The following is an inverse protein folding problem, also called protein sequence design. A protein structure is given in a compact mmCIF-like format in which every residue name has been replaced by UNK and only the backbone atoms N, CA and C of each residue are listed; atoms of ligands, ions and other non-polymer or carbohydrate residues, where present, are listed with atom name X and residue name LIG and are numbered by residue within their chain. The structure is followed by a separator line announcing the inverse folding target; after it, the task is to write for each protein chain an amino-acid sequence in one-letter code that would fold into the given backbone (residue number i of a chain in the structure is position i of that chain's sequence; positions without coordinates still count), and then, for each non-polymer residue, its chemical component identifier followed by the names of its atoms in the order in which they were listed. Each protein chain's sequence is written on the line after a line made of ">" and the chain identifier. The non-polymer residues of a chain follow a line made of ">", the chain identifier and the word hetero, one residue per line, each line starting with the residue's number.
data_IF_683956937486
#
_entry.id   IF_683956937486
#
_cell.length_a   1.000
_cell.length_b   1.000
_cell.length_c   1.000
_cell.angle_alpha   90.00
_cell.angle_beta   90.00
_cell.angle_gamma   90.00
#
_symmetry.space_group_name_H-M   'P 1'
#
loop_
_entity.id
_entity.type
_entity.pdbx_description
1 polymer ?
#
# COMPACT_ATOMS: atom_id res chain seq x y z
N UNK A 1 -15.11 8.15 13.53
CA UNK A 1 -16.42 7.58 12.23
C UNK A 1 -16.73 8.54 11.28
N UNK A 2 -15.90 9.00 11.21
CA UNK A 2 -15.58 9.92 9.32
C UNK A 2 -15.55 9.02 8.52
N UNK A 3 -14.84 7.69 8.52
CA UNK A 3 -14.66 7.10 7.43
C UNK A 3 -16.01 6.17 7.54
N UNK A 4 -17.31 6.31 7.80
CA UNK A 4 -18.11 5.23 8.19
C UNK A 4 -19.44 5.02 7.35
N UNK A 5 -19.61 6.32 6.92
CA UNK A 5 -20.66 6.37 5.67
C UNK A 5 -20.66 6.86 4.57
N UNK A 6 -20.22 8.18 4.18
CA UNK A 6 -19.58 8.94 3.25
C UNK A 6 -19.19 7.43 2.13
N UNK A 7 -17.94 7.03 2.47
CA UNK A 7 -17.06 6.10 1.70
C UNK A 7 -17.90 4.99 1.27
N UNK A 8 -18.40 4.30 2.17
CA UNK A 8 -19.55 3.34 2.31
C UNK A 8 -20.37 3.10 1.59
N UNK A 9 -21.53 4.08 1.68
CA UNK A 9 -22.70 4.24 0.45
C UNK A 9 -22.28 4.16 -0.92
N UNK A 10 -20.80 4.68 -1.32
CA UNK A 10 -20.00 4.81 -2.17
C UNK A 10 -19.61 3.82 -3.27
N UNK A 11 -19.91 2.40 -2.35
CA UNK A 11 -19.18 1.18 -2.97
C UNK A 11 -20.28 0.35 -3.31
N UNK A 12 -21.02 0.60 -2.71
CA UNK A 12 -22.52 -0.32 -3.35
C UNK A 12 -22.91 -0.22 -4.91
N UNK A 13 -22.69 -0.76 -5.69
CA UNK A 13 -22.87 -0.68 -7.09
C UNK A 13 -21.84 -0.08 -7.92
N UNK A 14 -20.70 0.28 -6.99
CA UNK A 14 -19.28 1.11 -7.73
C UNK A 14 -18.07 0.32 -7.25
N UNK A 15 -18.11 -1.19 -6.71
CA UNK A 15 -17.15 -2.20 -6.69
C UNK A 15 -15.92 -2.30 -7.72
N UNK A 16 -16.00 -2.34 -9.05
CA UNK A 16 -14.77 -2.17 -9.88
C UNK A 16 -14.42 -1.27 -10.04
N UNK A 17 -14.78 0.37 -10.07
CA UNK A 17 -14.03 1.36 -9.45
C UNK A 17 -13.58 1.63 -8.64
N UNK A 18 -14.12 1.23 -7.57
CA UNK A 18 -12.67 1.06 -6.00
C UNK A 18 -12.20 0.01 -6.38
N UNK A 19 -11.87 -1.63 -6.81
CA UNK A 19 -10.79 -2.08 -7.24
C UNK A 19 -9.58 -1.37 -8.41
N UNK A 20 -10.00 -0.88 -9.15
CA UNK A 20 -9.77 0.13 -9.87
C UNK A 20 -8.53 0.72 -9.38
N UNK A 21 -9.57 2.05 -8.73
CA UNK A 21 -8.55 2.36 -8.14
C UNK A 21 -7.41 2.20 -6.98
N UNK A 22 -7.75 1.15 -6.33
CA UNK A 22 -6.69 0.63 -5.78
C UNK A 22 -5.70 0.18 -6.45
N UNK A 23 -5.82 -0.51 -8.12
CA UNK A 23 -5.04 -1.36 -8.76
C UNK A 23 -4.16 -0.24 -9.62
N UNK A 24 -4.58 1.32 -9.32
CA UNK A 24 -4.17 2.63 -10.54
C UNK A 24 -2.89 2.64 -9.36
N UNK A 25 -2.75 2.22 -8.43
CA UNK A 25 -1.37 2.18 -7.07
C UNK A 25 -0.64 1.28 -7.59
N UNK A 26 -1.26 -0.14 -7.68
CA UNK A 26 -0.16 -0.93 -8.56
C UNK A 26 0.49 -0.16 -10.29
N UNK A 27 0.09 0.59 -10.75
CA UNK A 27 0.76 0.87 -12.16
C UNK A 27 2.07 1.27 -11.64
N UNK A 28 1.86 2.16 -10.34
CA UNK A 28 3.00 3.36 -9.88
C UNK A 28 3.03 3.29 -8.43
N UNK A 29 3.05 1.43 -8.18
CA UNK A 29 3.19 0.94 -6.57
C UNK A 29 4.64 1.79 -6.04
N UNK A 30 4.60 2.17 -4.48
CA UNK A 30 5.73 2.73 -3.68
C UNK A 30 6.63 2.07 -3.99
N UNK A 31 6.67 0.19 -3.66
CA UNK A 31 7.59 -0.81 -3.69
C UNK A 31 8.34 -0.70 -5.28
N UNK A 32 8.33 -0.39 -6.17
CA UNK A 32 8.65 -0.23 -8.13
C UNK A 32 9.01 0.53 -7.84
N UNK A 33 9.62 2.20 -7.10
CA UNK A 33 10.63 3.22 -7.50
C UNK A 33 10.96 3.38 -6.30
N UNK A 34 12.40 2.93 -6.68
CA UNK A 34 13.79 3.17 -5.66
C UNK A 34 14.69 4.19 -5.88
N UNK A 35 15.35 4.51 -4.72
CA UNK A 35 16.13 5.81 -4.63
C UNK A 35 17.42 4.84 -5.80
N UNK A 36 18.20 5.90 -6.58
CA UNK A 36 19.52 5.33 -6.62
C UNK A 36 21.03 5.84 -5.97
N UNK A 37 20.67 6.58 -4.83
CA UNK A 37 21.39 7.71 -4.18
C UNK A 37 20.58 8.10 -2.78
N UNK A 38 21.40 7.95 -1.10
CA UNK A 38 22.55 7.45 -1.16
C UNK A 38 22.28 5.84 -1.31
N UNK A 39 23.66 5.20 -1.26
CA UNK A 39 23.61 3.33 -1.40
C UNK A 39 22.93 3.26 -0.43
N UNK A 40 23.29 3.77 0.96
CA UNK A 40 22.63 3.11 2.32
C UNK A 40 20.95 3.18 2.48
N UNK A 41 20.07 4.01 2.00
CA UNK A 41 19.10 4.14 1.73
C UNK A 41 18.53 3.14 0.40
N UNK A 42 19.19 2.78 -0.21
CA UNK A 42 19.16 2.05 -1.58
C UNK A 42 18.79 0.51 -1.07
N UNK A 43 20.38 0.55 -0.16
CA UNK A 43 20.01 -1.03 0.65
C UNK A 43 18.84 -1.14 1.56
N UNK A 44 18.59 -0.08 2.16
CA UNK A 44 17.20 -0.17 3.08
C UNK A 44 16.36 -0.26 2.37
N UNK A 45 15.81 -0.07 1.38
CA UNK A 45 14.69 -0.24 0.43
C UNK A 45 14.39 -1.46 0.08
N UNK A 46 15.65 -1.77 -0.57
CA UNK A 46 15.64 -3.26 -1.04
C UNK A 46 15.49 -4.70 -0.09
N UNK A 47 15.70 -4.29 1.20
CA UNK A 47 16.06 -5.01 2.38
C UNK A 47 14.70 -4.97 3.26
N UNK A 48 14.35 -3.78 2.71
CA UNK A 48 12.32 -3.77 3.27
C UNK A 48 11.40 -4.41 2.27
N UNK A 49 11.81 -4.02 0.81
CA UNK A 49 10.47 -3.64 -0.25
C UNK A 49 10.96 -4.96 -0.83
N UNK A 50 11.80 -5.61 -1.29
CA UNK A 50 11.97 -6.65 -2.03
C UNK A 50 11.08 -7.82 -1.77
N UNK A 51 11.33 -8.47 -0.56
CA UNK A 51 10.53 -9.41 0.31
C UNK A 51 9.10 -9.17 0.31
N UNK A 52 8.31 -8.40 0.02
CA UNK A 52 7.16 -8.13 -0.56
C UNK A 52 6.63 -8.10 -1.36
N UNK A 53 7.83 -7.44 -2.54
CA UNK A 53 7.48 -7.45 -3.87
C UNK A 53 7.12 -9.01 -4.64
N UNK A 54 8.83 -9.61 -4.17
CA UNK A 54 8.74 -10.73 -4.26
C UNK A 54 7.05 -12.31 -3.80
N UNK A 55 6.97 -11.60 -2.69
CA UNK A 55 5.83 -12.24 -2.29
C UNK A 55 4.39 -11.86 -2.70
N UNK A 56 4.55 -10.61 -3.13
CA UNK A 56 3.15 -10.05 -4.56
C UNK A 56 3.27 -10.93 -5.51
N UNK A 57 4.59 -11.09 -6.61
CA UNK A 57 4.83 -11.44 -7.36
C UNK A 57 4.00 -13.50 -7.48
N UNK A 58 4.75 -13.66 -6.10
CA UNK A 58 3.98 -15.18 -5.88
C UNK A 58 2.62 -15.18 -5.93
N UNK A 59 2.05 -14.59 -5.16
CA UNK A 59 0.92 -13.98 -4.54
C UNK A 59 0.20 -14.06 -6.10
N UNK A 60 0.20 -13.09 -7.14
CA UNK A 60 -0.35 -12.90 -8.19
C UNK A 60 0.02 -14.12 -9.44
N UNK A 61 0.96 -14.77 -9.47
CA UNK A 61 1.84 -15.47 -10.38
C UNK A 61 2.51 -14.22 -11.64
N UNK A 62 2.68 -13.01 -11.41
CA UNK A 62 3.07 -11.83 -12.54
C UNK A 62 3.88 -11.62 -11.67
N UNK A 63 4.79 -10.36 -12.77
CA UNK A 63 5.95 -9.65 -12.23
C UNK A 63 5.91 -7.89 -12.22
N UNK A 64 6.18 -7.55 -11.05
CA UNK A 64 6.20 -5.92 -11.79
C UNK A 64 7.65 -5.55 -11.78
N UNK A 65 7.67 -4.61 -13.21
CA UNK A 65 8.79 -3.50 -12.69
C UNK A 65 8.97 -2.52 -11.91
N UNK A 66 10.51 -2.82 -11.64
CA UNK A 66 11.28 -1.65 -10.76
C UNK A 66 11.90 -0.92 -11.25
N UNK A 67 11.93 0.49 -11.25
CA UNK A 67 12.59 1.57 -11.58
C UNK A 67 13.52 2.07 -10.47
N UNK A 68 14.47 2.50 -11.01
CA UNK A 68 15.44 3.26 -9.96
C UNK A 68 15.52 4.99 -10.80
N UNK A 69 15.57 5.75 -9.59
CA UNK A 69 15.32 7.01 -9.78
C UNK A 69 14.06 7.51 -10.19
N UNK A 70 13.92 8.55 -11.49
CA UNK A 70 12.76 9.17 -11.22
C UNK A 70 12.00 8.58 -13.19
N UNK A 71 12.99 7.51 -13.67
CA UNK A 71 12.50 7.17 -14.70
C UNK A 71 10.60 6.53 -14.83
N UNK A 72 9.99 6.76 -15.47
CA UNK A 72 8.49 5.58 -15.28
C UNK A 72 8.84 4.83 -15.97
N UNK A 73 8.12 3.18 -15.13
CA UNK A 73 8.11 2.24 -15.90
C UNK A 73 6.59 1.68 -16.21
N UNK A 74 6.18 1.13 -16.84
CA UNK A 74 5.21 0.80 -17.49
C UNK A 74 4.49 -0.34 -17.23
N UNK A 75 3.79 -0.71 -16.15
CA UNK A 75 3.54 -2.16 -15.54
C UNK A 75 2.87 -3.59 -16.44
N UNK A 76 3.17 -4.54 -16.57
CA UNK A 76 3.15 -5.71 -17.54
C UNK A 76 1.15 -5.45 -17.35
N UNK A 77 0.61 -5.23 -18.20
CA UNK A 77 -1.06 -5.20 -17.96
C UNK A 77 -1.48 -7.00 -17.16
N UNK A 78 -0.93 -7.75 -17.67
CA UNK A 78 -1.20 -8.92 -17.12
C UNK A 78 -0.59 -8.95 -15.55
N UNK A 79 0.15 -8.07 -15.49
CA UNK A 79 0.59 -8.11 -13.66
C UNK A 79 -0.72 -7.56 -12.85
N UNK A 80 -1.11 -6.17 -13.55
CA UNK A 80 -2.36 -5.23 -13.03
C UNK A 80 -3.15 -6.26 -12.82
N UNK A 81 -3.53 -6.81 -14.55
CA UNK A 81 -5.05 -7.89 -13.81
C UNK A 81 -5.28 -8.65 -13.37
N UNK A 82 -3.72 -9.71 -12.59
CA UNK A 82 -3.52 -10.77 -11.97
C UNK A 82 -3.68 -9.46 -10.28
N UNK A 83 -3.60 -8.77 -10.12
CA UNK A 83 -3.72 -7.89 -9.14
C UNK A 83 -4.85 -7.25 -8.47
N UNK A 84 -5.62 -6.98 -9.60
CA UNK A 84 -7.18 -6.96 -10.02
C UNK A 84 -7.88 -8.18 -9.26
N UNK A 85 -7.28 -9.34 -9.71
CA UNK A 85 -8.09 -10.67 -9.09
C UNK A 85 -7.90 -10.83 -7.94
N UNK A 86 -6.61 -10.34 -7.28
CA UNK A 86 -6.60 -10.52 -6.47
C UNK A 86 -7.49 -9.37 -4.80
N UNK A 87 -8.02 -8.59 -5.52
CA UNK A 87 -8.79 -7.50 -4.75
C UNK A 87 -10.58 -8.40 -5.03
N UNK A 88 -10.88 -8.79 -6.62
CA UNK A 88 -11.66 -9.33 -6.36
C UNK A 88 -12.74 -9.91 -5.37
N UNK A 89 -12.24 -10.88 -4.91
CA UNK A 89 -12.45 -11.55 -3.55
C UNK A 89 -12.87 -10.75 -2.17
N UNK A 90 -12.55 -9.72 -2.02
CA UNK A 90 -13.28 -8.76 -0.69
C UNK A 90 -13.92 -8.62 -0.74
N UNK A 91 -15.22 -8.44 0.35
CA UNK A 91 -15.93 -7.87 0.36
C UNK A 91 -16.55 -6.65 0.12
N UNK A 92 -17.16 -5.79 -0.20
CA UNK A 92 -17.43 -4.31 -0.14
C UNK A 92 -17.21 -3.34 1.23
N UNK A 93 -16.82 -3.70 2.20
CA UNK A 93 -16.81 -3.13 3.24
C UNK A 93 -15.08 -3.26 3.75
N UNK A 94 -14.68 -4.88 2.84
CA UNK A 94 -13.31 -4.62 3.20
C UNK A 94 -12.57 -3.90 1.99
N UNK A 95 -13.01 -3.69 0.68
CA UNK A 95 -12.40 -2.80 -0.40
C UNK A 95 -12.59 -1.65 0.31
N UNK A 96 -12.95 -1.07 0.68
CA UNK A 96 -13.54 0.43 1.89
C UNK A 96 -12.19 0.56 2.23
N UNK A 97 -11.76 0.03 3.26
CA UNK A 97 -10.31 -0.12 4.23
C UNK A 97 -9.33 -0.45 3.27
N UNK A 98 -9.33 -1.23 2.42
CA UNK A 98 -8.02 -1.20 1.79
C UNK A 98 -7.59 -0.33 0.63
N UNK A 99 -8.37 0.45 0.27
CA UNK A 99 -8.76 1.54 -0.59
C UNK A 99 -8.35 2.99 0.45
N UNK A 100 -8.63 2.87 1.47
CA UNK A 100 -8.14 3.45 2.16
C UNK A 100 -6.29 3.35 2.69
N UNK A 101 -5.98 2.08 3.10
CA UNK A 101 -4.78 1.82 3.59
C UNK A 101 -4.22 2.27 2.04
N UNK A 102 -4.36 1.74 0.50
CA UNK A 102 -3.54 1.81 -0.44
C UNK A 102 -3.43 3.12 -0.89
N UNK A 103 -4.27 4.54 -0.37
CA UNK A 103 -4.33 5.87 -0.25
C UNK A 103 -3.26 6.46 -0.01
N UNK A 104 -3.29 5.49 1.39
CA UNK A 104 -2.36 6.37 2.49
C UNK A 104 -0.86 5.52 2.58
N UNK A 105 -0.41 4.63 1.63
CA UNK A 105 0.36 3.75 1.33
C UNK A 105 1.35 4.27 -0.02
N UNK A 106 0.40 4.80 -0.87
CA UNK A 106 0.61 4.94 -2.48
C UNK A 106 1.50 3.43 -2.58
N UNK A 107 0.17 2.66 -2.31
CA UNK A 107 0.55 0.99 -2.79
C UNK A 107 -0.81 0.15 -2.75
N UNK A 108 -0.72 -0.69 -4.21
CA UNK A 108 -1.61 -1.60 -3.71
C UNK A 108 -1.19 -3.03 -3.23
N UNK A 109 0.66 -3.31 -3.14
CA UNK A 109 0.91 -4.64 -2.34
C UNK A 109 1.05 -4.80 -1.24
N UNK A 110 0.88 -3.30 -0.27
CA UNK A 110 1.08 -3.16 0.92
C UNK A 110 -0.18 -3.70 2.01
N UNK A 111 -1.42 -3.30 1.32
CA UNK A 111 -2.86 -3.42 1.88
C UNK A 111 -3.05 -5.05 1.64
N UNK A 112 -2.63 -5.58 0.45
CA UNK A 112 -2.96 -6.44 -0.01
C UNK A 112 -2.01 -7.76 0.75
N UNK A 113 -0.97 -7.66 1.43
CA UNK A 113 -0.30 -8.06 2.19
C UNK A 113 -0.25 -8.24 3.54
N UNK A 114 -1.32 -7.24 4.13
CA UNK A 114 -1.91 -7.06 5.48
C UNK A 114 -3.37 -8.11 5.45
N UNK A 115 -3.67 -7.67 4.11
CA UNK A 115 -5.22 -8.44 4.05
C UNK A 115 -4.65 -9.67 3.48
N UNK A 116 -3.87 -10.60 3.48
CA UNK A 116 -2.96 -12.08 3.37
C UNK A 116 -2.96 -12.19 4.68
N UNK A 117 -2.51 -11.52 5.37
CA UNK A 117 -1.43 -11.72 6.80
C UNK A 117 -0.19 -11.64 6.47
N UNK A 118 0.79 -11.65 5.21
CA UNK A 118 2.18 -11.45 5.27
C UNK A 118 2.41 -11.02 6.10
N UNK A 119 2.31 -9.73 6.44
CA UNK A 119 2.75 -8.55 7.07
C UNK A 119 1.93 -7.95 8.50
N UNK A 120 2.20 -7.68 9.74
CA UNK A 120 1.11 -6.61 10.33
C UNK A 120 1.18 -5.48 10.03
N UNK A 121 0.17 -4.98 9.76
CA UNK A 121 -0.15 -3.34 9.36
C UNK A 121 0.47 -2.48 9.91
N UNK A 122 1.64 -2.50 10.94
CA UNK A 122 2.69 -1.62 11.50
C UNK A 122 3.85 -1.82 10.71
N UNK A 123 3.84 -2.75 10.18
CA UNK A 123 5.52 -3.25 9.55
C UNK A 123 4.50 -2.74 7.69
N UNK A 124 3.59 -2.68 7.96
CA UNK A 124 3.08 -2.12 6.35
C UNK A 124 2.88 -0.39 6.20
N UNK A 125 2.68 -0.10 7.40
CA UNK A 125 3.28 1.28 7.70
C UNK A 125 4.60 1.90 7.64
N UNK A 126 5.46 1.24 8.11
CA UNK A 126 6.67 1.24 8.36
C UNK A 126 7.28 1.23 6.77
N UNK A 127 7.20 0.40 6.25
CA UNK A 127 7.53 0.00 5.13
C UNK A 127 6.92 1.42 3.78
N UNK A 128 5.62 1.62 4.11
CA UNK A 128 5.55 2.82 3.61
C UNK A 128 5.88 4.66 3.65
N UNK A 129 6.20 4.34 4.75
CA UNK A 129 6.80 5.78 5.26
C UNK A 129 8.73 5.34 5.20
N UNK A 130 9.35 4.56 4.63
CA UNK A 130 10.77 4.24 4.43
C UNK A 130 11.52 5.70 4.56
N UNK A 131 10.85 6.79 3.29
CA UNK A 131 12.01 7.35 2.98
C UNK A 131 11.66 8.70 3.72
N UNK A 132 10.06 8.83 4.54
CA UNK A 132 10.09 9.93 5.96
C UNK A 132 10.91 9.73 7.22
N UNK A 133 11.21 8.09 7.37
CA UNK A 133 11.64 7.90 8.41
C UNK A 133 13.29 8.23 8.38
N UNK A 134 13.83 7.66 6.84
CA UNK A 134 14.92 7.80 6.32
C UNK A 134 15.45 9.63 6.30
N UNK A 135 14.62 10.54 6.08
CA UNK A 135 15.12 11.98 5.68
C UNK A 135 14.67 12.31 7.63
N UNK A 136 14.14 12.07 8.57
CA UNK A 136 13.83 12.34 9.86
C UNK A 136 15.48 11.86 10.71
N UNK A 137 15.80 10.91 10.43
CA UNK A 137 17.31 10.73 11.08
C UNK A 137 18.16 11.35 10.39
N UNK A 138 18.84 11.81 8.97
CA UNK A 138 19.20 12.88 8.27
C UNK A 138 19.67 14.18 8.74
N UNK A 139 18.02 15.14 8.57
CA UNK A 139 17.38 15.97 8.82
C UNK A 139 17.24 16.75 10.16
N UNK A 140 16.61 15.64 10.83
CA UNK A 140 15.71 16.03 12.17
C UNK A 140 13.93 16.41 12.20
N UNK A 141 13.43 16.37 12.84
CA UNK A 141 11.83 16.53 13.01
C UNK A 141 11.79 17.39 12.61
N UNK A 142 10.37 17.36 11.78
CA UNK A 142 9.57 18.49 11.50
C UNK A 142 8.51 18.41 12.27
N UNK A 143 7.87 19.20 13.56
CA UNK A 143 6.78 18.81 14.49
C UNK A 143 5.07 18.95 13.49
N UNK A 144 5.17 19.46 12.75
CA UNK A 144 3.92 19.56 11.67
C UNK A 144 4.10 17.88 10.50
N UNK A 145 5.31 18.16 10.28
CA UNK A 145 5.06 16.89 9.65
C UNK A 145 4.96 15.04 10.46
N UNK A 146 5.56 15.65 11.78
CA UNK A 146 5.47 14.52 12.60
C UNK A 146 4.02 14.04 13.01
N UNK A 147 3.42 15.46 13.04
CA UNK A 147 1.86 15.74 13.74
C UNK A 147 1.12 14.84 12.67
N UNK A 148 1.50 14.71 11.22
CA UNK A 148 0.67 14.73 9.81
C UNK A 148 0.76 13.20 9.84
N UNK A 149 2.15 12.84 9.70
CA UNK A 149 2.37 11.29 10.21
C UNK A 149 1.66 10.46 11.04
N UNK A 150 1.46 10.86 12.53
CA UNK A 150 0.69 10.64 13.48
C UNK A 150 -0.74 10.57 13.24
N UNK A 151 -1.27 11.29 12.49
CA UNK A 151 -2.43 10.82 12.04
C UNK A 151 -2.57 10.35 11.27
N UNK A 152 -2.60 9.89 9.86
CA UNK A 152 -2.31 9.27 8.47
C UNK A 152 -2.08 7.87 9.26
N UNK A 153 -0.84 7.79 10.09
CA UNK A 153 -0.61 5.99 10.65
C UNK A 153 -2.15 5.62 11.65
N UNK A 154 -2.56 6.65 12.52
CA UNK A 154 -3.51 6.23 13.21
C UNK A 154 -5.10 6.16 12.45
N UNK A 155 -4.94 6.50 10.78
CA UNK A 155 -6.09 6.40 10.28
C UNK A 155 -5.67 4.62 9.12
N UNK A 156 -4.42 4.50 8.86
CA UNK A 156 -4.11 3.19 8.29
C UNK A 156 -4.19 1.99 9.17
N UNK A 157 -4.10 2.29 10.29
CA UNK A 157 -4.21 1.14 11.12
C UNK A 157 -5.56 1.35 11.64
N UNK A 158 -6.49 1.98 11.38
CA UNK A 158 -8.13 1.94 11.92
C UNK A 158 -9.06 1.23 11.09
N UNK A 159 -8.16 1.68 9.38
CA UNK A 159 -8.68 0.78 8.30
C UNK A 159 -8.33 -0.61 8.08
N UNK A 160 -7.18 -0.94 9.19
CA UNK A 160 -6.75 -2.41 9.13
C UNK A 160 -7.17 -3.14 9.86
N UNK A 161 -7.68 -2.49 11.13
CA UNK A 161 -8.23 -3.01 12.72
C UNK A 161 -9.85 -3.05 11.85
N UNK A 162 -10.46 -2.34 10.89
CA UNK A 162 -12.09 -2.52 10.52
C UNK A 162 -11.66 -3.92 9.32
N UNK A 163 -10.85 -3.77 8.72
CA UNK A 163 -10.33 -5.19 7.75
C UNK A 163 -10.33 -6.75 8.94
N UNK A 164 -9.71 -6.32 10.07
CA UNK A 164 -9.45 -7.77 10.68
C UNK A 164 -10.95 -7.95 11.17
N UNK A 165 -11.34 -7.08 11.68
CA UNK A 165 -13.35 -7.22 12.39
C UNK A 165 -14.24 -7.89 11.67
N UNK A 166 -13.80 -7.44 10.04
CA UNK A 166 -14.83 -8.06 9.08
C UNK A 166 -14.61 -9.56 9.01
N UNK A 167 -13.28 -9.96 9.06
CA UNK A 167 -13.01 -11.48 8.66
C UNK A 167 -13.44 -12.71 9.93
N UNK A 168 -13.90 -11.59 10.79
CA UNK A 168 -14.61 -12.40 12.09
C UNK A 168 -15.42 -13.39 11.42
N UNK A 169 -16.31 -14.64 11.88
CA UNK A 169 -16.85 -15.51 11.12
C UNK A 169 -18.53 -14.72 11.63
#
# INVERSE_FOLDING_TARGET
>A
TRLSNAAINRVRGRRRDVIGAICAYGAHDLLCYRADSPLAFVHLQRTTWDPLLEWAEKEIGGRFIVSEGVMPAEQPAETLQALTDRYSVFGDFQLAALNNMATLSASAILPLAVARGRIPPEEAWEAANLEEAWNIRQWGEDPEALARTARRRLEFLSAAELLKLLKRP
#
